data_IF_581300099271
#
_entry.id   IF_581300099271
#
_cell.length_a   1.000
_cell.length_b   1.000
_cell.length_c   1.000
_cell.angle_alpha   90.00
_cell.angle_beta   90.00
_cell.angle_gamma   90.00
#
_symmetry.space_group_name_H-M   'P 1'
#
loop_
_entity.id
_entity.type
_entity.pdbx_description
1 polymer ?
#
# COMPACT_ATOMS: atom_id res chain seq x y z
N UNK A 1 9.51 -31.91 6.24
CA UNK A 1 9.39 -32.33 4.96
C UNK A 1 8.52 -30.71 4.79
N UNK A 2 9.34 -30.09 3.74
CA UNK A 2 9.00 -28.65 3.23
C UNK A 2 7.72 -28.41 2.53
N UNK A 3 6.75 -28.41 2.93
CA UNK A 3 5.49 -27.74 2.16
C UNK A 3 5.93 -26.70 1.02
N UNK A 4 5.54 -26.57 0.14
CA UNK A 4 6.01 -25.88 -0.81
C UNK A 4 5.08 -25.04 -0.73
N UNK A 5 5.51 -23.45 -0.74
CA UNK A 5 4.45 -22.34 -0.76
C UNK A 5 2.93 -22.81 -1.15
N UNK A 6 2.29 -22.60 -1.06
CA UNK A 6 0.29 -22.41 -1.77
C UNK A 6 0.44 -21.69 -2.75
N UNK A 7 0.80 -21.74 -3.90
CA UNK A 7 1.20 -21.13 -4.88
C UNK A 7 -0.57 -19.36 -4.84
N UNK A 8 -0.22 -18.65 -5.04
CA UNK A 8 -1.41 -17.45 -5.14
C UNK A 8 -2.65 -17.70 -5.71
N UNK A 9 -3.80 -17.56 -5.41
CA UNK A 9 -5.35 -17.37 -6.34
C UNK A 9 -4.86 -16.79 -7.54
N UNK A 10 -4.97 -17.37 -8.71
CA UNK A 10 -5.67 -16.74 -9.96
C UNK A 10 -5.69 -15.75 -10.22
N UNK A 11 -6.73 -15.22 -9.48
CA UNK A 11 -7.35 -13.61 -9.64
C UNK A 11 -6.43 -12.76 -8.43
N UNK A 12 -5.73 -13.60 -8.02
CA UNK A 12 -5.18 -12.57 -6.91
C UNK A 12 -3.71 -11.73 -7.54
N UNK A 13 -3.23 -12.74 -8.47
CA UNK A 13 -2.04 -12.63 -9.94
C UNK A 13 -2.74 -12.22 -10.81
N UNK A 14 -3.93 -12.10 -11.40
CA UNK A 14 -4.36 -10.94 -12.14
C UNK A 14 -4.50 -9.65 -11.88
N UNK A 15 -5.06 -9.47 -10.60
CA UNK A 15 -5.18 -8.29 -10.74
C UNK A 15 -3.90 -7.45 -9.98
N UNK A 16 -2.59 -8.18 -9.35
CA UNK A 16 -1.47 -7.78 -9.85
C UNK A 16 -0.45 -7.27 -10.75
N UNK A 17 -1.32 -8.09 -11.79
CA UNK A 17 -0.93 -7.86 -13.91
C UNK A 17 -1.77 -6.87 -14.01
N UNK A 18 -2.77 -6.48 -13.54
CA UNK A 18 -3.82 -5.44 -13.98
C UNK A 18 -3.10 -3.98 -13.08
N UNK A 19 -2.70 -4.21 -12.19
CA UNK A 19 -2.14 -3.30 -11.49
C UNK A 19 -0.85 -2.80 -12.16
N UNK A 20 0.08 -4.10 -12.22
CA UNK A 20 1.38 -3.29 -12.92
C UNK A 20 1.00 -2.71 -14.30
N UNK A 21 0.57 -3.28 -14.99
CA UNK A 21 0.08 -2.60 -16.15
C UNK A 21 -0.53 -0.78 -15.91
N UNK A 22 -1.53 -0.39 -15.09
CA UNK A 22 -2.05 0.85 -14.83
C UNK A 22 -0.24 1.63 -14.55
N UNK A 23 0.32 0.92 -13.29
CA UNK A 23 1.51 1.68 -13.08
C UNK A 23 2.41 2.26 -14.28
N UNK A 24 2.02 0.77 -15.29
CA UNK A 24 3.43 1.58 -16.61
C UNK A 24 2.59 2.31 -17.15
N UNK A 25 1.03 2.43 -17.43
CA UNK A 25 0.53 3.57 -18.19
C UNK A 25 0.55 4.28 -17.50
N UNK A 26 0.65 4.73 -16.26
CA UNK A 26 0.82 5.84 -15.47
C UNK A 26 2.25 6.88 -15.68
N UNK A 27 3.27 5.46 -15.40
CA UNK A 27 4.65 6.55 -16.00
C UNK A 27 4.96 7.63 -16.92
N UNK A 28 4.61 7.13 -18.38
CA UNK A 28 4.76 8.77 -18.95
C UNK A 28 3.84 9.49 -18.98
N UNK A 29 2.77 9.70 -18.07
CA UNK A 29 2.13 11.04 -18.16
C UNK A 29 3.08 11.99 -17.36
N UNK A 30 3.18 13.42 -17.74
CA UNK A 30 3.73 14.42 -16.89
C UNK A 30 2.54 14.87 -15.81
N UNK A 31 2.01 13.88 -14.90
CA UNK A 31 0.97 14.32 -14.20
C UNK A 31 1.38 14.35 -13.07
N UNK A 32 1.72 15.81 -12.43
CA UNK A 32 2.08 16.51 -10.92
C UNK A 32 1.09 16.49 -9.97
N UNK A 33 -0.26 15.53 -10.21
CA UNK A 33 -0.96 15.28 -8.92
C UNK A 33 -0.89 14.21 -8.20
N UNK A 34 -1.04 14.47 -7.06
CA UNK A 34 -0.76 13.56 -5.76
C UNK A 34 -1.73 12.50 -5.71
N UNK A 35 -2.71 12.31 -6.24
CA UNK A 35 -4.51 11.45 -6.41
C UNK A 35 -3.49 10.49 -7.09
N UNK A 36 -2.75 10.12 -8.25
CA UNK A 36 -2.60 9.10 -8.57
C UNK A 36 -1.79 7.99 -8.25
N UNK A 37 -0.40 8.95 -7.58
CA UNK A 37 0.42 7.72 -6.87
C UNK A 37 -0.02 7.77 -5.27
N UNK A 38 -1.09 7.92 -4.93
CA UNK A 38 -1.64 7.59 -3.70
C UNK A 38 -2.93 6.82 -3.97
N UNK A 39 -3.74 6.79 -4.91
CA UNK A 39 -4.19 5.68 -5.66
C UNK A 39 -4.00 4.06 -5.86
N UNK A 40 -2.49 4.17 -6.51
CA UNK A 40 -1.44 3.33 -7.10
C UNK A 40 -0.92 2.64 -5.63
N UNK A 41 -0.75 3.40 -4.99
CA UNK A 41 -0.18 3.09 -3.48
C UNK A 41 -1.01 2.39 -2.84
N UNK A 42 -2.35 2.73 -2.62
CA UNK A 42 -3.68 1.88 -2.03
C UNK A 42 -3.80 0.50 -2.66
N UNK A 43 -3.78 0.91 -3.85
CA UNK A 43 -4.43 -0.46 -4.49
C UNK A 43 -3.00 -1.21 -4.15
N UNK A 44 -1.73 -1.27 -3.98
CA UNK A 44 -0.92 -1.83 -4.21
C UNK A 44 -1.01 -2.34 -2.30
N UNK A 45 -0.80 -1.57 -1.54
CA UNK A 45 -1.37 -1.71 0.12
C UNK A 45 -2.39 -2.95 0.19
N UNK A 46 -3.81 -2.54 -0.66
CA UNK A 46 -5.17 -3.94 -0.54
C UNK A 46 -4.26 -5.06 -1.22
N UNK A 47 -3.89 -4.97 -2.55
CA UNK A 47 -3.64 -6.17 -2.84
C UNK A 47 -2.12 -7.30 -2.34
N UNK A 48 -1.11 -6.09 -1.91
CA UNK A 48 -0.60 -7.17 -0.85
C UNK A 48 -1.15 -7.64 0.38
N UNK A 49 -2.19 -6.82 1.09
CA UNK A 49 -2.65 -7.30 2.10
C UNK A 49 -3.52 -8.78 2.03
N UNK A 50 -4.37 -8.93 1.10
CA UNK A 50 -5.12 -10.40 0.41
C UNK A 50 -4.33 -10.91 0.14
N UNK A 51 -2.89 -10.83 -0.86
CA UNK A 51 -1.88 -11.82 -0.89
C UNK A 51 -1.10 -12.13 0.61
N UNK A 52 -1.20 -11.65 1.58
CA UNK A 52 -0.55 -12.03 2.89
C UNK A 52 -1.60 -12.68 3.61
N UNK A 53 -2.65 -12.68 3.28
CA UNK A 53 -3.81 -12.99 4.41
C UNK A 53 -3.55 -14.60 4.68
N UNK A 54 -3.62 -15.42 4.04
CA UNK A 54 -2.71 -16.92 5.08
C UNK A 54 -1.63 -16.46 6.26
N UNK A 55 -0.89 -15.46 5.89
CA UNK A 55 0.19 -14.98 7.47
C UNK A 55 -1.11 -14.13 8.36
N UNK A 56 -1.71 -13.61 7.57
CA UNK A 56 -2.23 -12.59 8.58
C UNK A 56 -3.43 -13.65 9.36
N UNK A 57 -3.87 -14.31 9.04
CA UNK A 57 -4.51 -15.40 9.60
C UNK A 57 -4.51 -16.65 10.73
N UNK A 58 -2.66 -16.00 11.05
CA UNK A 58 -2.29 -17.07 12.02
C UNK A 58 -1.84 -15.69 13.36
N UNK A 59 -1.60 -14.71 13.01
CA UNK A 59 -1.14 -13.87 14.30
C UNK A 59 -2.41 -13.65 14.82
N UNK A 60 -1.79 -13.64 16.16
CA UNK A 60 -2.38 -13.25 17.60
C UNK A 60 -3.09 -11.62 17.21
N UNK A 61 -3.91 -11.48 17.92
CA UNK A 61 -4.81 -10.73 17.84
C UNK A 61 -3.87 -9.06 18.14
N UNK A 62 -3.48 -9.12 19.47
CA UNK A 62 -2.18 -8.04 19.15
C UNK A 62 -1.41 -7.54 18.06
N UNK A 63 -1.33 -8.20 17.25
CA UNK A 63 0.44 -8.37 16.42
C UNK A 63 -1.00 -7.92 15.30
N UNK A 64 -2.43 -8.84 15.40
CA UNK A 64 -2.98 -8.47 13.61
C UNK A 64 -3.30 -6.97 13.90
N UNK A 65 -3.64 -6.39 15.30
CA UNK A 65 -4.45 -4.51 15.26
C UNK A 65 -2.42 -4.29 15.14
N UNK A 66 -1.58 -4.50 15.03
CA UNK A 66 -0.11 -4.01 15.10
C UNK A 66 0.40 -3.61 13.54
N UNK A 67 0.07 -4.95 12.99
CA UNK A 67 0.35 -5.16 11.48
C UNK A 67 -0.51 -4.03 10.91
N UNK A 68 -1.70 -4.39 11.09
CA UNK A 68 -2.72 -3.39 10.54
C UNK A 68 -2.89 -1.91 10.58
N UNK A 69 -1.93 -1.18 11.50
CA UNK A 69 -1.72 0.02 11.45
C UNK A 69 -0.52 0.19 10.54
N UNK A 70 0.48 -0.68 10.83
CA UNK A 70 1.44 -0.88 9.91
C UNK A 70 1.40 -0.99 8.65
N UNK A 71 0.31 -1.53 8.14
CA UNK A 71 0.02 -2.02 6.73
C UNK A 71 -0.59 -0.52 5.84
N UNK A 72 -1.49 0.17 6.93
CA UNK A 72 -2.42 1.32 6.49
C UNK A 72 -1.08 2.57 6.43
N UNK A 73 -0.36 2.94 7.29
CA UNK A 73 0.83 3.64 7.72
C UNK A 73 1.82 3.08 5.87
N UNK A 74 1.74 2.11 5.47
CA UNK A 74 2.66 1.82 4.28
C UNK A 74 2.26 2.48 3.09
N UNK A 75 0.50 2.73 3.68
CA UNK A 75 0.39 3.44 2.05
C UNK A 75 1.03 5.05 1.73
N UNK A 76 1.30 5.96 2.34
CA UNK A 76 2.44 7.07 2.45
C UNK A 76 3.69 6.68 2.04
N UNK A 77 3.94 5.88 2.41
CA UNK A 77 5.35 5.48 2.39
C UNK A 77 5.83 4.95 1.15
N UNK A 78 5.05 4.09 0.48
CA UNK A 78 4.62 3.60 -0.95
C UNK A 78 4.41 4.56 -2.04
N UNK A 79 3.74 5.68 -1.80
CA UNK A 79 3.21 6.75 -2.48
C UNK A 79 4.52 7.65 -2.48
N UNK A 80 5.21 8.14 -1.28
CA UNK A 80 6.63 8.48 -1.52
C UNK A 80 7.67 7.48 -2.55
N UNK A 81 7.51 6.53 -2.23
CA UNK A 81 8.35 5.71 -3.05
C UNK A 81 8.13 5.98 -5.38
N UNK A 82 6.92 5.76 -5.08
CA UNK A 82 6.17 6.02 -6.27
C UNK A 82 6.84 7.82 -7.30
N UNK A 83 6.68 8.34 -5.82
CA UNK A 83 7.00 9.94 -6.54
C UNK A 83 8.47 9.99 -6.94
N UNK A 84 9.24 9.42 -5.84
CA UNK A 84 10.69 9.57 -6.37
C UNK A 84 11.09 8.73 -7.34
N UNK A 85 10.63 7.48 -7.28
CA UNK A 85 10.66 6.88 -8.83
C UNK A 85 10.51 7.16 -9.97
N UNK A 86 9.06 7.63 -10.30
CA UNK A 86 8.77 8.59 -11.14
C UNK A 86 9.55 10.19 -11.47
N UNK A 87 10.30 10.85 -10.49
CA UNK A 87 10.86 11.47 -10.55
C UNK A 87 12.57 11.50 -11.39
N UNK A 88 12.73 10.15 -10.64
CA UNK A 88 13.92 9.54 -11.14
C UNK A 88 14.17 8.96 -12.77
N UNK A 89 12.70 8.58 -13.41
CA UNK A 89 12.60 7.93 -14.44
C UNK A 89 12.68 9.07 -15.86
N UNK A 90 11.98 10.26 -15.39
CA UNK A 90 11.56 11.47 -16.16
C UNK A 90 13.46 12.06 -16.82
N UNK A 91 14.15 12.35 -16.30
CA UNK A 91 15.78 12.05 -16.30
C UNK A 91 15.62 13.83 -16.69
N UNK A 92 14.57 14.97 -16.66
CA UNK A 92 14.48 16.17 -16.69
C UNK A 92 15.58 17.17 -15.27
N UNK A 93 16.05 18.29 -15.47
CA UNK A 93 16.25 19.00 -14.73
C UNK A 93 15.93 19.31 -13.21
N UNK A 94 14.43 19.10 -13.26
CA UNK A 94 13.78 19.14 -12.32
C UNK A 94 13.31 17.61 -11.90
N UNK A 95 12.38 18.26 -10.20
CA UNK A 95 11.72 17.08 -9.74
C UNK A 95 10.43 16.99 -10.43
N UNK A 96 9.56 16.02 -10.88
CA UNK A 96 8.30 16.07 -10.89
C UNK A 96 7.04 16.29 -9.92
N UNK A 97 7.61 16.13 -8.68
CA UNK A 97 6.93 16.74 -7.72
C UNK A 97 7.77 17.68 -6.77
N UNK A 98 6.90 18.58 -6.38
CA UNK A 98 7.03 20.05 -5.38
C UNK A 98 7.55 19.14 -3.87
N UNK A 99 8.70 20.01 -3.55
CA UNK A 99 9.05 19.62 -2.00
C UNK A 99 7.38 19.48 -0.86
N UNK A 100 6.98 20.84 -1.14
CA UNK A 100 5.70 20.63 -0.49
C UNK A 100 4.75 19.38 -0.47
N UNK A 101 4.51 18.54 -1.86
CA UNK A 101 4.00 17.71 -1.73
C UNK A 101 4.20 16.24 -0.81
N UNK A 102 5.80 16.47 -1.54
CA UNK A 102 6.61 15.05 -0.24
C UNK A 102 5.85 15.60 1.00
N UNK A 103 6.09 16.69 1.45
CA UNK A 103 5.99 16.99 2.99
C UNK A 103 4.42 16.69 3.46
N UNK A 104 3.09 16.95 2.38
CA UNK A 104 1.89 16.60 2.51
C UNK A 104 1.82 15.34 2.65
N UNK A 105 2.32 14.23 2.19
CA UNK A 105 2.22 12.92 2.82
C UNK A 105 3.07 12.24 3.71
N UNK A 106 4.09 12.76 3.81
CA UNK A 106 4.59 12.41 5.23
C UNK A 106 3.94 13.18 6.06
N UNK A 107 3.20 14.37 6.70
CA UNK A 107 2.23 14.37 7.51
C UNK A 107 1.17 13.05 7.39
N UNK A 108 1.08 12.83 6.64
CA UNK A 108 -0.48 12.17 6.36
C UNK A 108 -0.15 10.61 7.25
N UNK A 109 1.68 10.13 7.72
CA UNK A 109 1.84 9.29 8.39
C UNK A 109 1.32 8.78 9.73
N UNK A 110 1.42 9.57 10.47
CA UNK A 110 0.83 9.31 11.64
C UNK A 110 -0.68 9.54 12.07
N UNK A 111 -1.77 10.11 10.98
CA UNK A 111 -3.21 9.74 10.66
C UNK A 111 -3.44 8.33 9.94
N UNK A 112 -2.54 7.75 9.16
CA UNK A 112 -3.01 6.52 8.23
C UNK A 112 -2.66 5.55 9.81
N UNK A 113 -1.80 5.78 9.97
CA UNK A 113 -1.14 4.51 11.27
C UNK A 113 -2.21 4.48 12.48
N UNK A 114 -3.10 5.35 12.40
CA UNK A 114 -3.96 5.77 13.77
C UNK A 114 -5.28 5.15 12.90
N UNK A 115 -5.08 5.22 11.98
CA UNK A 115 -6.65 5.08 10.91
C UNK A 115 -6.38 3.32 10.94
N UNK A 116 -5.32 2.79 10.58
CA UNK A 116 -5.36 1.02 10.27
C UNK A 116 -5.37 0.58 11.92
N UNK A 117 -4.53 1.39 13.07
CA UNK A 117 -5.00 0.43 13.88
C UNK A 117 -6.07 0.23 14.34
N UNK A 118 -7.30 1.92 14.39
CA UNK A 118 -8.46 1.31 14.54
C UNK A 118 -9.23 0.27 13.88
N UNK A 119 -8.87 0.35 12.46
CA UNK A 119 -10.11 -0.48 11.82
C UNK A 119 -9.55 -1.61 12.34
N UNK A 120 -7.96 -2.37 12.64
CA UNK A 120 -7.65 -3.41 13.37
C UNK A 120 -8.31 -3.96 14.84
N UNK A 121 -8.76 -2.66 15.35
CA UNK A 121 -9.58 -2.63 16.52
C UNK A 121 -10.96 -3.29 16.01
N UNK A 122 -11.22 -2.66 15.43
CA UNK A 122 -12.70 -2.79 15.21
C UNK A 122 -13.35 -4.17 14.78
N UNK A 123 -12.00 -3.97 13.92
CA UNK A 123 -12.15 -5.41 13.03
C UNK A 123 -12.49 -7.01 14.29
N UNK A 124 -11.42 -6.75 15.23
CA UNK A 124 -10.96 -7.56 16.53
C UNK A 124 -12.06 -7.15 17.30
N UNK A 125 -12.91 -6.12 17.61
CA UNK A 125 -14.58 -5.99 18.46
C UNK A 125 -15.40 -7.07 17.32
N UNK A 126 -15.62 -7.25 16.45
CA UNK A 126 -16.58 -7.63 15.59
C UNK A 126 -16.19 -9.36 15.16
N UNK A 127 -15.34 -9.32 15.62
CA UNK A 127 -14.75 -11.01 15.50
C UNK A 127 -14.98 -11.49 16.58
N UNK A 128 -14.89 -10.95 17.89
CA UNK A 128 -15.40 -11.71 19.36
C UNK A 128 -16.80 -11.85 19.39
N UNK A 129 -17.97 -11.52 18.92
CA UNK A 129 -19.06 -11.26 18.80
C UNK A 129 -19.49 -12.53 18.48
N UNK A 130 -19.24 -13.31 17.21
CA UNK A 130 -19.41 -15.03 16.62
C UNK A 130 -18.05 -15.68 17.38
#
# INVERSE_FOLDING_TARGET
MSTAPAAAPRRLRMLGAVWLVLFLLWLPFEDTQLTFPLVLALDLCVWLALRMWPFWSTLGRVAATLVAAAWLASAPVLTLGLMVFKSGVHAHGFPDFALRQFAAVLTALPLCALLGGLMGLGAHILLMKK
#
